data_IF_410304487657
#
_entry.id   IF_410304487657
#
_cell.length_a   1.000
_cell.length_b   1.000
_cell.length_c   1.000
_cell.angle_alpha   90.00
_cell.angle_beta   90.00
_cell.angle_gamma   90.00
#
_symmetry.space_group_name_H-M   'P 1'
#
loop_
_entity.id
_entity.type
_entity.pdbx_description
1 polymer ?
#
# COMPACT_ATOMS: atom_id res chain seq x y z
N UNK A 1 -1.80 3.69 -17.77
CA UNK A 1 -1.81 3.15 -16.33
C UNK A 1 -2.72 2.10 -16.05
N UNK A 2 -1.59 1.40 -15.29
CA UNK A 2 -2.23 -0.34 -15.31
C UNK A 2 -3.96 0.07 -14.08
N UNK A 3 -4.51 -0.24 -14.71
CA UNK A 3 -6.10 0.25 -13.84
C UNK A 3 -6.18 -0.50 -12.43
N UNK A 4 -5.37 -1.58 -12.07
CA UNK A 4 -5.60 -1.74 -10.62
C UNK A 4 -4.20 -2.52 -9.94
N UNK A 5 -3.61 -1.65 -9.79
CA UNK A 5 -2.00 -1.61 -9.18
C UNK A 5 -1.98 -1.88 -8.44
N UNK A 6 -2.91 -1.53 -7.77
CA UNK A 6 -2.18 -2.01 -6.05
C UNK A 6 -3.09 -2.95 -5.54
N UNK A 7 -3.91 -4.11 -6.39
CA UNK A 7 -4.70 -4.90 -5.76
C UNK A 7 -3.98 -6.57 -5.98
N UNK A 8 -3.90 -7.65 -6.04
CA UNK A 8 -3.53 -8.78 -6.63
C UNK A 8 -4.54 -8.89 -7.29
N UNK A 9 -4.05 -9.19 -8.39
CA UNK A 9 -5.16 -9.69 -9.87
C UNK A 9 -5.06 -11.15 -10.39
N UNK A 10 -6.35 -12.33 -9.90
CA UNK A 10 -6.15 -13.39 -10.58
C UNK A 10 -6.52 -13.12 -11.83
N UNK A 11 -5.62 -13.94 -12.92
CA UNK A 11 -5.66 -13.80 -14.17
C UNK A 11 -7.31 -13.66 -14.83
N UNK A 12 -8.11 -14.25 -14.26
CA UNK A 12 -9.42 -14.90 -14.42
C UNK A 12 -10.70 -14.27 -14.07
N UNK A 13 -10.21 -13.36 -12.51
CA UNK A 13 -11.31 -12.27 -12.42
C UNK A 13 -12.69 -11.78 -13.45
N UNK A 14 -13.83 -12.52 -12.86
CA UNK A 14 -14.55 -12.18 -13.84
C UNK A 14 -15.11 -10.98 -13.51
N UNK A 15 -15.12 -10.20 -11.82
CA UNK A 15 -15.44 -9.15 -11.69
C UNK A 15 -14.84 -8.20 -11.96
N UNK A 16 -13.57 -8.04 -12.18
CA UNK A 16 -12.24 -6.94 -12.81
C UNK A 16 -13.10 -7.01 -13.96
N UNK A 17 -13.10 -8.17 -14.90
CA UNK A 17 -13.39 -8.36 -16.73
C UNK A 17 -15.08 -7.38 -16.91
N UNK A 18 -15.53 -7.72 -15.83
CA UNK A 18 -17.06 -6.39 -16.07
C UNK A 18 -16.65 -5.28 -15.75
N UNK A 19 -15.91 -5.23 -14.35
CA UNK A 19 -15.71 -3.58 -14.00
C UNK A 19 -15.07 -2.67 -15.33
N UNK A 20 -13.81 -3.60 -16.06
CA UNK A 20 -13.35 -2.98 -17.24
C UNK A 20 -14.20 -2.78 -18.69
N UNK A 21 -14.93 -4.01 -18.64
CA UNK A 21 -16.24 -4.09 -20.09
C UNK A 21 -16.85 -2.85 -19.68
N UNK A 22 -17.49 -2.52 -18.68
CA UNK A 22 -18.13 -1.17 -18.18
C UNK A 22 -17.51 -0.18 -18.31
N UNK A 23 -16.42 0.14 -17.96
CA UNK A 23 -15.34 1.45 -18.32
C UNK A 23 -15.29 1.77 -19.77
N UNK A 24 -15.12 0.41 -20.80
CA UNK A 24 -14.88 0.92 -22.20
C UNK A 24 -16.46 1.27 -22.85
N UNK A 25 -17.62 0.62 -22.10
CA UNK A 25 -18.99 1.59 -22.73
C UNK A 25 -19.11 2.71 -22.53
N UNK A 26 -18.70 3.30 -21.33
CA UNK A 26 -18.17 4.50 -20.87
C UNK A 26 -17.81 5.61 -22.09
N UNK A 27 -17.65 5.29 -22.72
CA UNK A 27 -16.82 6.31 -24.39
C UNK A 27 -15.79 6.99 -23.30
N UNK A 28 -15.71 8.10 -23.68
CA UNK A 28 -14.83 9.34 -23.51
C UNK A 28 -15.23 9.96 -22.03
N UNK A 29 -14.16 9.43 -20.90
CA UNK A 29 -14.06 9.73 -19.88
C UNK A 29 -13.60 10.74 -19.46
N UNK A 30 -13.97 12.19 -18.57
CA UNK A 30 -14.20 13.13 -18.32
C UNK A 30 -12.28 13.21 -16.99
N UNK A 31 -11.50 14.36 -17.37
CA UNK A 31 -10.33 14.44 -16.69
C UNK A 31 -10.81 13.89 -15.26
N UNK A 32 -11.36 14.71 -14.86
CA UNK A 32 -11.72 14.71 -13.03
C UNK A 32 -12.11 13.17 -12.78
N UNK A 33 -13.44 12.54 -13.76
CA UNK A 33 -13.25 10.90 -13.46
C UNK A 33 -12.25 9.90 -13.55
N UNK A 34 -11.68 10.82 -14.14
CA UNK A 34 -10.06 9.81 -14.92
C UNK A 34 -9.12 9.97 -13.47
N UNK A 35 -8.56 11.04 -12.88
CA UNK A 35 -8.16 11.75 -11.53
C UNK A 35 -9.06 10.93 -10.63
N UNK A 36 -10.15 10.82 -10.42
CA UNK A 36 -10.83 9.81 -8.84
C UNK A 36 -10.71 8.16 -9.38
N UNK A 37 -10.96 7.80 -10.44
CA UNK A 37 -10.32 6.50 -10.60
C UNK A 37 -8.78 5.97 -10.64
N UNK A 38 -7.89 7.18 -10.57
CA UNK A 38 -6.12 7.00 -10.13
C UNK A 38 -6.61 7.21 -8.90
N UNK A 39 -6.74 8.08 -7.83
CA UNK A 39 -7.07 7.88 -6.41
C UNK A 39 -7.55 5.98 -5.95
N UNK A 40 -8.26 5.95 -6.56
CA UNK A 40 -8.82 4.26 -6.59
C UNK A 40 -7.75 3.92 -6.80
N UNK A 41 -6.82 3.67 -7.95
CA UNK A 41 -5.73 2.54 -7.89
C UNK A 41 -4.63 2.73 -7.00
N UNK A 42 -4.61 3.96 -6.68
CA UNK A 42 -3.31 4.18 -5.75
C UNK A 42 -3.27 4.47 -3.80
N UNK A 43 -4.75 3.90 -4.13
CA UNK A 43 -5.51 3.01 -2.30
C UNK A 43 -4.72 1.85 -1.78
N UNK A 44 -4.33 2.28 -0.77
CA UNK A 44 -4.10 1.13 0.35
C UNK A 44 -4.54 1.13 1.87
N UNK A 45 -5.34 0.06 1.83
CA UNK A 45 -6.09 0.10 3.32
C UNK A 45 -5.05 0.01 4.65
N UNK A 46 -3.62 -0.19 4.12
CA UNK A 46 -2.48 -0.18 5.32
C UNK A 46 -2.19 1.46 5.87
N UNK A 47 -3.11 2.65 5.44
CA UNK A 47 -2.59 3.81 5.90
C UNK A 47 -2.75 4.24 7.03
N UNK A 48 -2.49 4.86 7.99
CA UNK A 48 -3.02 5.30 9.36
C UNK A 48 -3.76 6.28 9.18
N UNK A 49 -4.26 6.85 8.07
CA UNK A 49 -5.40 7.63 7.69
C UNK A 49 -6.13 7.00 6.44
N UNK A 50 -6.39 5.96 6.23
CA UNK A 50 -7.14 5.35 5.54
C UNK A 50 -8.34 5.56 5.40
N UNK A 51 -9.26 5.99 6.39
CA UNK A 51 -10.70 6.30 7.01
C UNK A 51 -10.67 7.75 6.99
N UNK A 52 -9.70 8.76 6.38
CA UNK A 52 -9.72 10.23 5.64
C UNK A 52 -9.65 9.61 4.53
N UNK A 53 -8.23 8.96 4.14
CA UNK A 53 -8.64 8.60 2.33
C UNK A 53 -9.90 7.95 1.38
N UNK A 54 -10.64 7.06 2.40
CA UNK A 54 -11.53 6.75 1.73
C UNK A 54 -12.88 7.32 1.99
N UNK A 55 -13.23 8.40 2.94
CA UNK A 55 -13.86 9.70 2.71
C UNK A 55 -13.71 10.98 1.49
N UNK A 56 -12.19 10.80 1.77
CA UNK A 56 -12.07 11.89 0.62
C UNK A 56 -12.36 11.12 -0.82
N UNK A 57 -12.06 9.85 -1.04
CA UNK A 57 -12.34 9.47 -2.51
C UNK A 57 -14.16 9.23 -3.06
N UNK A 58 -15.07 8.89 -1.12
CA UNK A 58 -16.22 8.33 -1.72
C UNK A 58 -17.04 10.27 -1.93
N UNK A 59 -16.09 11.16 -1.34
CA UNK A 59 -16.80 12.87 -1.32
C UNK A 59 -16.60 13.01 -3.16
N UNK A 60 -15.27 12.71 -3.28
CA UNK A 60 -14.59 13.15 -4.76
C UNK A 60 -15.48 12.11 -5.68
N UNK A 61 -15.70 11.30 -5.29
CA UNK A 61 -16.72 10.31 -6.22
C UNK A 61 -18.31 10.70 -6.04
N UNK A 62 -18.76 11.16 -4.96
CA UNK A 62 -20.34 11.30 -4.94
C UNK A 62 -20.80 12.78 -5.82
N UNK A 63 -19.65 13.61 -5.71
CA UNK A 63 -19.54 15.09 -6.22
C UNK A 63 -19.24 15.12 -7.50
N UNK A 64 -18.48 14.27 -8.15
CA UNK A 64 -17.42 14.39 -9.29
C UNK A 64 -16.30 15.40 -9.06
N UNK A 65 -15.73 15.99 -8.10
CA UNK A 65 -15.00 16.89 -8.20
C UNK A 65 -13.56 16.24 -7.72
N UNK A 66 -12.31 16.66 -7.80
CA UNK A 66 -11.11 16.27 -7.20
C UNK A 66 -10.77 16.72 -6.02
N UNK A 67 -11.06 16.67 -5.09
CA UNK A 67 -10.16 16.64 -3.70
C UNK A 67 -8.67 16.78 -3.76
N UNK A 68 -7.99 15.90 -4.41
CA UNK A 68 -6.60 15.33 -4.28
C UNK A 68 -6.12 15.34 -5.65
N UNK A 69 -5.04 15.77 -5.58
CA UNK A 69 -4.46 15.58 -7.16
C UNK A 69 -3.92 13.88 -6.72
N UNK A 70 -4.42 13.16 -7.61
CA UNK A 70 -3.30 11.85 -7.51
C UNK A 70 -1.74 11.70 -7.80
N UNK A 71 -1.22 12.81 -8.99
CA UNK A 71 -0.20 12.70 -9.26
C UNK A 71 0.75 13.25 -7.47
N UNK A 72 -0.03 13.94 -6.46
CA UNK A 72 0.73 14.41 -5.15
C UNK A 72 0.91 13.20 -4.36
N UNK A 73 0.01 12.34 -4.51
CA UNK A 73 0.42 10.72 -3.82
C UNK A 73 1.42 10.53 -3.72
N UNK A 74 2.65 10.18 -2.61
CA UNK A 74 3.82 9.24 -2.93
C UNK A 74 4.90 10.27 -3.76
N UNK A 75 4.88 11.56 -4.14
CA UNK A 75 5.79 12.57 -4.50
C UNK A 75 6.93 12.72 -3.68
N UNK A 76 6.57 12.98 -2.22
CA UNK A 76 7.08 13.10 -0.92
C UNK A 76 8.23 11.44 -1.00
N UNK A 77 7.84 10.39 -1.34
CA UNK A 77 8.19 9.00 -1.38
C UNK A 77 10.16 9.13 -0.69
N UNK A 78 10.28 8.23 0.12
CA UNK A 78 11.82 8.03 -0.15
C UNK A 78 12.29 7.55 -1.36
N UNK A 79 11.54 6.85 -1.91
CA UNK A 79 12.38 5.87 -3.41
C UNK A 79 12.56 7.12 -4.62
N UNK A 80 11.64 8.46 -4.64
CA UNK A 80 12.13 9.31 -5.33
C UNK A 80 13.33 10.43 -4.83
N UNK A 81 14.20 9.67 -4.20
CA UNK A 81 15.93 10.27 -4.16
C UNK A 81 16.38 11.71 -2.94
N UNK A 82 16.97 12.10 -3.59
CA UNK A 82 17.42 12.65 -2.54
C UNK A 82 16.90 14.51 -2.32
N UNK A 83 16.03 14.46 -3.44
CA UNK A 83 14.99 15.87 -3.76
C UNK A 83 14.47 16.02 -2.93
N UNK A 84 13.85 14.81 -2.59
CA UNK A 84 12.65 14.89 -1.50
C UNK A 84 12.99 15.03 -0.39
N UNK A 85 14.08 14.61 -0.17
CA UNK A 85 14.63 14.94 1.88
C UNK A 85 14.62 16.54 1.69
N UNK A 86 15.16 17.52 0.73
CA UNK A 86 15.38 18.32 1.34
C UNK A 86 13.71 19.17 1.18
N UNK A 87 13.04 18.91 1.11
CA UNK A 87 11.40 19.40 1.14
C UNK A 87 11.10 18.39 1.99
N UNK A 88 11.56 17.40 3.01
CA UNK A 88 10.71 16.63 3.70
C UNK A 88 10.35 17.44 5.72
N UNK A 89 9.07 18.26 5.65
CA UNK A 89 9.26 18.99 7.29
C UNK A 89 8.57 17.51 8.01
N UNK A 90 8.86 16.46 8.28
CA UNK A 90 8.23 15.50 8.76
C UNK A 90 9.52 14.98 9.39
N UNK A 91 11.05 14.90 9.01
CA UNK A 91 11.54 13.90 8.89
C UNK A 91 11.78 12.60 8.86
N UNK A 92 10.55 12.35 8.29
CA UNK A 92 10.75 10.40 8.45
C UNK A 92 10.89 10.30 6.80
N UNK A 93 11.43 10.79 6.01
CA UNK A 93 12.10 10.74 4.78
C UNK A 93 13.51 10.57 5.21
N UNK A 94 13.90 11.86 6.03
CA UNK A 94 15.40 11.37 5.94
C UNK A 94 15.58 10.39 7.07
N UNK A 95 15.04 9.86 7.86
CA UNK A 95 14.98 8.65 8.55
C UNK A 95 15.13 6.99 7.71
N UNK A 96 14.15 7.43 6.97
CA UNK A 96 13.93 6.36 6.17
C UNK A 96 15.24 5.78 4.95
N UNK A 97 15.92 7.12 4.65
CA UNK A 97 17.16 7.04 3.78
C UNK A 97 18.40 6.61 5.08
N UNK A 98 18.38 7.39 6.28
CA UNK A 98 19.38 6.26 6.89
C UNK A 98 19.33 5.22 6.80
N UNK A 99 18.42 4.38 7.19
CA UNK A 99 17.97 3.25 6.98
C UNK A 99 18.09 2.11 5.85
N UNK A 100 17.94 3.07 4.65
CA UNK A 100 18.49 2.02 3.25
C UNK A 100 19.75 2.17 2.70
N UNK A 101 20.65 3.28 3.64
CA UNK A 101 21.81 3.77 3.22
C UNK A 101 22.58 2.16 4.21
N UNK A 102 22.28 2.05 5.16
CA UNK A 102 22.88 1.01 5.99
C UNK A 102 22.74 -0.31 6.25
N UNK A 103 21.09 -0.32 5.29
CA UNK A 103 21.46 -1.79 5.11
C UNK A 103 21.58 -2.01 3.89
N UNK A 104 21.68 -1.48 2.27
CA UNK A 104 22.50 -1.50 1.49
C UNK A 104 23.87 -1.55 1.67
N UNK A 105 24.89 -0.82 2.93
CA UNK A 105 25.98 -1.01 3.14
C UNK A 105 26.11 -2.18 3.56
N UNK A 106 25.41 -2.90 4.33
CA UNK A 106 25.20 -3.84 5.30
C UNK A 106 25.35 -5.71 3.92
N UNK A 107 24.51 -5.03 3.00
CA UNK A 107 24.23 -6.03 1.98
C UNK A 107 25.83 -6.15 1.01
N UNK A 108 26.24 -5.02 0.80
CA UNK A 108 27.07 -4.75 -0.17
C UNK A 108 29.01 -5.40 0.26
N UNK A 109 28.73 -5.24 1.53
CA UNK A 109 30.01 -5.03 1.92
C UNK A 109 31.27 -4.34 1.53
N UNK A 110 30.36 -3.05 1.48
CA UNK A 110 31.41 -2.21 0.49
C UNK A 110 30.76 -0.71 1.43
N UNK A 111 32.04 -0.12 2.00
CA UNK A 111 32.37 1.57 2.66
C UNK A 111 32.13 2.27 1.48
N UNK A 112 32.13 1.90 0.14
CA UNK A 112 32.20 2.82 -1.27
C UNK A 112 31.14 3.49 -1.49
N UNK A 113 30.62 4.64 -0.96
CA UNK A 113 29.81 5.81 -1.41
C UNK A 113 29.24 6.83 0.01
N UNK A 114 30.44 7.85 -0.02
CA UNK A 114 29.97 8.89 1.20
C UNK A 114 29.06 9.49 0.64
N UNK A 115 27.75 9.20 0.80
CA UNK A 115 26.38 10.00 0.82
C UNK A 115 26.42 10.52 2.24
N UNK A 116 26.54 11.91 1.63
CA UNK A 116 26.60 13.37 2.66
C UNK A 116 25.12 13.37 3.20
N UNK A 117 25.13 12.09 4.71
CA UNK A 117 23.67 12.67 5.19
C UNK A 117 24.52 12.25 6.54
N UNK A 118 24.78 13.86 7.25
CA UNK A 118 25.45 13.95 8.70
C UNK A 118 25.32 13.39 9.31
N UNK A 119 25.85 12.60 10.30
CA UNK A 119 25.60 11.43 11.61
C UNK A 119 25.42 9.97 11.20
N UNK A 120 25.72 9.15 11.66
CA UNK A 120 26.78 8.94 12.87
C UNK A 120 27.18 7.16 12.16
N UNK A 121 28.62 7.20 12.29
CA UNK A 121 29.00 5.81 12.21
C UNK A 121 28.65 4.25 12.84
N UNK A 122 28.27 5.13 14.27
CA UNK A 122 27.29 4.41 15.12
C UNK A 122 26.20 3.77 14.77
N UNK A 123 25.16 4.18 13.83
CA UNK A 123 23.94 4.02 13.56
C UNK A 123 24.59 3.07 12.12
N UNK A 124 25.22 2.64 11.26
CA UNK A 124 25.49 1.57 10.49
C UNK A 124 26.38 0.37 10.90
N UNK A 125 26.55 0.64 12.04
CA UNK A 125 27.47 -0.32 13.36
C UNK A 125 26.49 -0.93 14.06
N UNK A 126 25.17 -0.14 14.34
CA UNK A 126 24.56 -0.90 14.91
C UNK A 126 23.59 -1.94 14.25
N UNK A 127 23.14 -1.63 12.75
CA UNK A 127 22.51 -2.21 11.83
C UNK A 127 23.32 -3.26 11.52
N UNK A 128 24.77 -3.24 11.86
CA UNK A 128 25.55 -4.56 10.96
C UNK A 128 25.87 -5.55 12.20
N UNK A 129 25.62 -5.39 13.35
CA UNK A 129 25.30 -5.81 14.81
C UNK A 129 24.31 -6.21 14.67
N UNK A 130 23.11 -5.77 14.71
CA UNK A 130 21.54 -6.16 14.69
C UNK A 130 21.80 -7.36 13.96
N UNK A 131 21.75 -6.83 12.39
CA UNK A 131 21.81 -8.45 11.29
C UNK A 131 22.74 -9.56 11.73
N UNK A 132 24.13 -9.27 12.31
CA UNK A 132 24.65 -9.83 12.22
C UNK A 132 25.69 -10.77 10.44
N UNK A 133 26.24 -11.97 11.10
CA UNK A 133 26.66 -12.71 9.65
C UNK A 133 25.69 -13.17 8.87
N UNK A 134 25.81 -12.99 7.34
CA UNK A 134 25.07 -13.20 6.17
C UNK A 134 24.54 -14.83 6.11
N UNK A 135 23.42 -14.83 6.03
CA UNK A 135 23.12 -16.15 5.25
C UNK A 135 22.13 -15.63 4.16
N UNK A 136 21.59 -16.95 3.03
CA UNK A 136 20.75 -16.61 2.14
C UNK A 136 19.04 -16.25 2.13
N UNK A 137 19.15 -16.74 3.22
CA UNK A 137 17.60 -16.19 3.72
C UNK A 137 17.79 -14.93 4.06
N UNK A 138 18.48 -14.44 4.96
CA UNK A 138 18.58 -12.95 5.84
C UNK A 138 19.09 -12.41 4.24
N UNK A 139 19.99 -12.50 3.96
CA UNK A 139 20.10 -11.30 2.37
C UNK A 139 18.49 -11.48 1.57
N UNK A 140 17.51 -12.49 1.76
CA UNK A 140 16.64 -12.29 0.64
C UNK A 140 15.61 -11.37 1.59
N UNK A 141 15.48 -11.74 2.86
CA UNK A 141 14.95 -11.14 3.72
C UNK A 141 15.09 -9.44 4.00
N UNK A 142 16.21 -9.14 3.95
CA UNK A 142 16.68 -7.84 4.04
C UNK A 142 16.10 -7.36 2.75
N UNK A 143 16.78 -8.12 1.31
CA UNK A 143 16.11 -7.20 -0.33
C UNK A 143 14.78 -7.45 -0.02
N UNK A 144 13.98 -8.04 0.81
CA UNK A 144 12.64 -7.94 0.70
C UNK A 144 12.02 -6.40 1.62
N UNK A 145 12.54 -6.83 2.76
CA UNK A 145 12.07 -5.40 3.23
C UNK A 145 13.08 -3.91 2.67
N UNK A 146 13.84 -4.12 2.02
CA UNK A 146 14.74 -2.89 1.04
C UNK A 146 13.49 -2.76 -0.03
N UNK A 147 13.12 -3.75 -0.78
CA UNK A 147 11.97 -3.33 -1.73
C UNK A 147 10.65 -2.76 -1.16
N UNK A 148 9.83 -3.22 -0.59
CA UNK A 148 8.84 -3.00 0.51
C UNK A 148 9.01 -1.74 0.55
N UNK A 149 10.48 -0.94 1.86
CA UNK A 149 10.47 0.96 1.71
C UNK A 149 10.57 1.32 0.83
N UNK A 150 11.19 0.90 -0.27
CA UNK A 150 11.40 2.00 -1.66
C UNK A 150 10.28 1.62 -2.65
N UNK A 151 9.35 1.24 -1.91
CA UNK A 151 8.00 0.94 -2.94
C UNK A 151 8.98 0.31 -4.64
N UNK A 152 9.68 -0.82 -4.43
CA UNK A 152 10.17 -1.70 -5.69
C UNK A 152 9.25 -2.86 -5.90
N UNK A 153 7.96 -2.81 -6.29
CA UNK A 153 6.96 -3.45 -6.36
C UNK A 153 7.72 -5.11 -6.75
N UNK A 154 8.39 -4.90 -8.41
CA UNK A 154 8.92 -5.77 -9.06
C UNK A 154 9.83 -6.55 -7.91
N UNK A 155 10.92 -6.21 -7.85
CA UNK A 155 11.41 -6.59 -6.52
C UNK A 155 10.83 -7.58 -5.29
N UNK A 156 10.04 -6.59 -5.05
CA UNK A 156 9.07 -6.95 -3.41
C UNK A 156 8.36 -8.38 -4.05
N UNK A 157 7.67 -8.71 -5.34
CA UNK A 157 6.88 -9.30 -5.68
C UNK A 157 7.70 -10.82 -6.11
N UNK A 158 8.69 -10.60 -6.23
CA UNK A 158 9.61 -11.76 -6.73
C UNK A 158 10.62 -12.49 -5.31
N UNK A 159 10.50 -11.59 -4.34
CA UNK A 159 11.61 -11.90 -3.46
C UNK A 159 10.52 -12.57 -2.00
N UNK A 160 9.10 -12.48 -2.22
CA UNK A 160 7.81 -13.78 -1.57
C UNK A 160 7.92 -14.86 -1.95
N UNK A 161 8.17 -15.81 -1.18
CA UNK A 161 8.44 -17.35 -1.50
C UNK A 161 7.33 -17.85 -0.04
N UNK A 162 6.86 -17.72 0.68
CA UNK A 162 6.22 -18.34 1.52
C UNK A 162 6.44 -19.32 1.94
N UNK A 163 8.28 -19.55 3.01
CA UNK A 163 8.65 -20.72 3.66
C UNK A 163 8.45 -20.59 4.84
N UNK A 164 10.02 -21.18 4.98
CA UNK A 164 10.00 -20.97 6.75
C UNK A 164 10.14 -19.77 7.80
N UNK A 165 10.41 -18.74 6.52
CA UNK A 165 10.04 -17.78 7.25
C UNK A 165 8.92 -17.08 6.73
N UNK A 166 7.78 -17.56 6.60
CA UNK A 166 6.92 -16.75 6.30
C UNK A 166 5.94 -16.12 6.97
N UNK A 167 5.88 -16.25 8.35
CA UNK A 167 5.36 -14.99 9.44
C UNK A 167 6.50 -13.72 9.21
N UNK A 168 7.75 -13.96 9.75
CA UNK A 168 8.35 -12.50 9.57
C UNK A 168 8.32 -12.22 8.06
N UNK A 169 8.45 -12.97 6.71
CA UNK A 169 8.47 -11.90 5.98
C UNK A 169 7.06 -11.12 5.91
N UNK A 170 5.86 -11.45 6.43
CA UNK A 170 4.60 -10.99 7.01
C UNK A 170 4.85 -10.06 7.58
N UNK A 171 5.63 -10.25 8.40
CA UNK A 171 5.92 -8.72 9.43
C UNK A 171 7.09 -7.65 8.37
N UNK A 172 7.52 -8.26 7.51
CA UNK A 172 8.48 -7.00 6.47
C UNK A 172 7.35 -6.49 5.80
N UNK A 173 6.51 -7.07 4.66
CA UNK A 173 5.23 -7.14 4.52
C UNK A 173 4.23 -5.94 4.93
N UNK A 174 4.33 -5.88 6.22
CA UNK A 174 3.56 -5.06 6.81
C UNK A 174 4.28 -3.52 7.08
N UNK A 175 5.46 -3.43 7.02
CA UNK A 175 6.20 -2.36 7.35
C UNK A 175 5.84 -0.83 5.96
N UNK A 176 5.78 0.26 6.25
CA UNK A 176 5.68 1.51 5.33
C UNK A 176 6.05 2.79 5.98
N UNK A 177 6.87 3.23 5.52
CA UNK A 177 7.52 4.84 6.14
C UNK A 177 6.22 5.76 6.60
N UNK A 178 5.33 5.54 5.79
CA UNK A 178 4.21 5.93 6.73
C UNK A 178 3.88 6.13 7.63
N UNK A 179 4.02 5.12 8.14
CA UNK A 179 3.39 4.32 9.83
C UNK A 179 4.06 5.59 10.91
N UNK A 180 3.68 5.96 11.80
CA UNK A 180 4.14 6.46 12.98
C UNK A 180 5.02 5.79 13.64
N UNK A 181 4.82 4.66 13.83
CA UNK A 181 6.05 3.77 14.58
C UNK A 181 7.20 3.30 13.68
N UNK A 182 6.98 3.59 12.40
CA UNK A 182 7.88 3.12 11.60
C UNK A 182 9.08 3.23 11.68
N UNK A 183 9.99 3.94 12.77
CA UNK A 183 11.53 3.34 13.19
C UNK A 183 11.44 2.67 13.93
N UNK A 184 10.74 2.51 15.11
CA UNK A 184 10.91 1.71 16.11
C UNK A 184 10.82 0.03 15.42
N UNK A 185 9.42 -0.11 14.40
CA UNK A 185 9.13 -1.06 14.01
C UNK A 185 10.41 -1.21 12.73
N UNK A 186 10.95 -0.63 12.20
CA UNK A 186 12.14 -1.09 11.51
C UNK A 186 13.33 -1.45 12.86
N UNK A 187 13.69 -1.21 13.39
CA UNK A 187 14.88 -1.30 14.43
C UNK A 187 14.04 -3.11 14.82
N UNK A 188 13.04 -3.19 15.33
CA UNK A 188 12.47 -4.40 15.81
C UNK A 188 12.54 -5.60 14.36
N UNK A 189 12.69 -5.53 13.28
CA UNK A 189 12.20 -5.65 12.30
C UNK A 189 13.78 -6.19 12.03
N UNK A 190 15.10 -5.22 12.04
CA UNK A 190 15.99 -5.80 11.68
C UNK A 190 16.99 -6.93 12.71
N UNK A 191 16.83 -5.98 14.05
CA UNK A 191 17.24 -7.27 14.93
C UNK A 191 16.55 -9.03 14.56
N UNK A 192 15.18 -9.09 14.45
CA UNK A 192 14.62 -10.22 14.46
C UNK A 192 14.55 -10.99 12.85
N UNK A 193 15.15 -10.30 11.62
CA UNK A 193 15.81 -10.86 10.49
C UNK A 193 17.15 -11.46 10.71
N UNK A 194 18.00 -10.32 12.08
CA UNK A 194 19.43 -10.99 12.51
C UNK A 194 19.14 -12.58 13.19
N UNK A 195 18.04 -12.62 13.65
CA UNK A 195 18.49 -13.82 14.50
C UNK A 195 17.04 -14.59 14.04
N UNK A 196 16.53 -14.12 12.56
CA UNK A 196 15.66 -15.24 12.38
C UNK A 196 14.73 -15.40 12.82
N UNK A 197 14.01 -15.01 13.74
CA UNK A 197 12.99 -15.26 14.71
C UNK A 197 11.73 -13.99 14.69
N UNK A 198 10.58 -13.77 14.78
CA UNK A 198 9.51 -12.95 15.15
C UNK A 198 9.74 -11.55 15.68
N UNK A 199 9.47 -10.47 15.27
CA UNK A 199 9.47 -9.18 15.92
C UNK A 199 8.55 -8.85 17.19
N UNK A 200 8.75 -9.32 18.31
CA UNK A 200 7.78 -9.04 19.82
C UNK A 200 7.56 -7.87 19.78
N UNK A 201 6.14 -7.44 19.80
CA UNK A 201 5.64 -5.92 19.71
C UNK A 201 5.38 -5.37 18.82
N UNK A 202 5.79 -5.95 17.48
CA UNK A 202 5.90 -5.34 16.03
C UNK A 202 3.86 -4.82 15.81
N UNK A 203 3.83 -3.47 15.73
CA UNK A 203 2.90 -2.69 15.33
C UNK A 203 2.36 -3.05 13.80
N UNK A 204 3.21 -3.62 13.30
CA UNK A 204 3.09 -2.75 11.77
C UNK A 204 2.51 -1.79 11.49
N UNK A 205 2.13 -1.97 9.76
CA UNK A 205 1.09 -0.97 9.07
C UNK A 205 0.25 -2.00 8.58
N UNK A 206 -0.79 -1.78 8.15
CA UNK A 206 -1.77 -2.39 7.32
C UNK A 206 -3.11 -3.31 8.27
N UNK A 207 -4.06 -3.00 7.23
CA UNK A 207 -5.00 -4.16 6.84
C UNK A 207 -6.03 -5.20 7.74
N UNK A 208 -4.57 -5.56 9.35
CA UNK A 208 -4.41 -6.87 9.61
C UNK A 208 -4.81 -6.47 11.35
N UNK A 209 -5.40 -5.04 11.14
CA UNK A 209 -6.16 -4.38 12.82
C UNK A 209 -7.05 -5.00 11.75
N UNK A 210 -8.09 -5.69 13.23
CA UNK A 210 -9.68 -5.49 12.99
C UNK A 210 -10.54 -4.83 12.98
N UNK A 211 -9.89 -3.73 13.76
CA UNK A 211 -10.82 -2.14 14.16
C UNK A 211 -11.00 -1.87 12.23
N UNK A 212 -9.27 -1.32 11.32
CA UNK A 212 -9.51 -0.97 10.20
C UNK A 212 -10.24 -2.13 9.46
N UNK A 213 -10.29 -3.45 9.44
CA UNK A 213 -10.84 -4.12 8.60
C UNK A 213 -12.34 -4.28 9.14
N UNK A 214 -13.31 -3.80 10.33
CA UNK A 214 -14.38 -3.49 10.34
C UNK A 214 -14.45 -2.37 10.42
N UNK A 215 -14.18 -1.47 10.10
CA UNK A 215 -14.30 0.40 9.36
C UNK A 215 -14.89 0.17 8.02
N UNK A 216 -13.49 -0.71 7.00
CA UNK A 216 -13.50 -0.79 5.64
C UNK A 216 -15.06 -1.80 5.26
N UNK A 217 -15.13 -2.74 6.20
CA UNK A 217 -16.54 -3.37 5.94
C UNK A 217 -17.73 -2.82 6.13
N UNK A 218 -17.75 -2.26 7.07
CA UNK A 218 -18.76 -1.16 6.94
C UNK A 218 -18.92 -0.02 5.82
N UNK A 219 -17.43 0.50 5.05
CA UNK A 219 -17.87 1.13 4.14
C UNK A 219 -18.17 0.44 2.89
N UNK A 220 -17.63 -0.88 2.69
CA UNK A 220 -17.80 -2.12 1.56
C UNK A 220 -19.39 -1.98 1.61
N UNK A 221 -20.20 -2.11 2.51
CA UNK A 221 -21.84 -2.51 3.06
C UNK A 221 -22.18 -1.03 2.52
N UNK A 222 -21.96 0.21 3.11
CA UNK A 222 -22.60 1.47 2.68
C UNK A 222 -22.07 1.49 0.94
N UNK A 223 -21.44 1.38 0.42
CA UNK A 223 -21.15 1.31 -0.72
C UNK A 223 -21.88 0.52 -1.46
N UNK A 224 -22.20 -0.73 -1.50
CA UNK A 224 -23.40 -1.82 -1.60
C UNK A 224 -24.70 -1.17 -1.66
N UNK A 225 -25.34 -0.79 -0.32
CA UNK A 225 -26.39 -0.30 -0.17
C UNK A 225 -26.91 0.67 -1.26
N UNK A 226 -25.87 1.47 -1.87
CA UNK A 226 -25.64 3.08 -2.88
C UNK A 226 -25.98 2.13 -4.33
N UNK A 227 -25.14 0.65 -4.32
CA UNK A 227 -25.52 0.03 -5.91
C UNK A 227 -26.82 -0.73 -6.18
N UNK A 228 -27.38 -1.43 -4.49
CA UNK A 228 -28.43 -1.36 -4.96
C UNK A 228 -29.66 -0.80 -5.09
N UNK A 229 -29.77 0.63 -3.95
CA UNK A 229 -31.04 1.24 -5.14
C UNK A 229 -30.78 1.74 -5.89
N UNK A 230 -29.60 1.92 -6.50
CA UNK A 230 -29.45 2.52 -7.73
C UNK A 230 -29.53 1.21 -9.18
N UNK A 231 -29.96 0.22 -8.72
CA UNK A 231 -29.94 -1.09 -9.70
C UNK A 231 -31.72 -1.13 -9.54
N UNK A 232 -32.28 -0.92 -8.76
CA UNK A 232 -34.12 -0.63 -8.51
C UNK A 232 -34.47 0.64 -8.90
N UNK A 233 -33.65 1.76 -9.21
CA UNK A 233 -34.58 2.84 -9.75
C UNK A 233 -35.16 2.41 -11.39
N UNK A 234 -36.12 2.81 -11.54
CA UNK A 234 -36.24 2.60 -12.68
C UNK A 234 -36.21 3.44 -14.10
N UNK A 235 -35.32 4.49 -13.53
CA UNK A 235 -35.03 5.77 -14.64
C UNK A 235 -33.62 5.19 -15.02
N UNK A 236 -33.79 5.30 -16.76
CA UNK A 236 -32.38 5.56 -17.61
C UNK A 236 -31.63 6.33 -16.64
N UNK A 237 -30.01 5.76 -16.20
CA UNK A 237 -29.27 6.12 -15.71
C UNK A 237 -28.75 7.73 -16.18
N UNK A 238 -28.20 8.45 -15.90
CA UNK A 238 -27.17 9.85 -16.71
C UNK A 238 -25.77 9.24 -16.63
N UNK A 239 -25.24 10.20 -17.49
CA UNK A 239 -23.95 9.57 -17.99
C UNK A 239 -23.22 9.96 -16.27
N UNK A 240 -23.38 10.89 -15.79
CA UNK A 240 -22.78 11.36 -14.42
C UNK A 240 -23.34 10.04 -13.15
N UNK A 241 -24.19 9.42 -13.30
CA UNK A 241 -24.50 8.31 -12.79
C UNK A 241 -23.86 7.11 -13.08
N UNK A 242 -23.44 7.20 -14.10
CA UNK A 242 -23.03 5.76 -14.57
C UNK A 242 -21.36 6.07 -14.05
N UNK A 243 -20.63 7.13 -14.59
CA UNK A 243 -19.62 7.36 -13.79
C UNK A 243 -19.11 6.97 -11.99
N UNK A 244 -20.35 7.55 -11.25
CA UNK A 244 -20.33 6.73 -10.18
C UNK A 244 -20.64 5.45 -9.84
N UNK A 245 -21.92 5.01 -10.40
CA UNK A 245 -21.59 3.60 -10.17
C UNK A 245 -20.16 2.55 -10.77
N UNK A 246 -19.72 2.85 -11.76
CA UNK A 246 -18.66 2.73 -12.09
C UNK A 246 -17.23 2.82 -11.46
N UNK A 247 -17.28 4.04 -10.80
CA UNK A 247 -15.92 4.69 -9.69
C UNK A 247 -16.43 3.53 -8.20
N UNK A 248 -17.66 3.49 -7.84
CA UNK A 248 -18.17 3.01 -6.55
C UNK A 248 -17.45 1.15 -6.62
N UNK A 249 -17.98 0.74 -7.87
CA UNK A 249 -17.65 -1.02 -8.21
C UNK A 249 -15.91 -0.86 -8.19
N UNK A 250 -16.06 0.16 -8.59
CA UNK A 250 -14.06 0.32 -9.00
C UNK A 250 -13.27 0.37 -7.12
N UNK A 251 -13.54 1.30 -6.08
CA UNK A 251 -13.48 1.53 -5.05
C UNK A 251 -13.93 0.26 -4.19
N UNK A 252 -15.06 -0.70 -4.37
CA UNK A 252 -15.41 -1.49 -3.60
C UNK A 252 -14.66 -2.92 -4.03
N UNK A 253 -14.56 -3.15 -5.10
CA UNK A 253 -13.59 -4.10 -5.49
C UNK A 253 -12.08 -4.01 -4.72
N UNK A 254 -11.63 -2.86 -4.90
CA UNK A 254 -10.30 -2.41 -4.63
C UNK A 254 -10.02 -2.52 -3.28
N UNK A 255 -11.16 -2.00 -2.44
CA UNK A 255 -11.51 -2.53 -0.30
C UNK A 255 -11.43 -4.21 -0.31
N UNK A 256 -11.94 -4.76 -1.23
CA UNK A 256 -12.37 -6.29 -0.96
C UNK A 256 -10.76 -6.90 -1.49
N UNK A 257 -10.52 -6.78 -2.17
CA UNK A 257 -9.36 -7.61 -2.76
C UNK A 257 -7.74 -6.74 -1.50
N UNK A 258 -8.25 -5.64 -1.26
CA UNK A 258 -6.84 -5.18 -0.19
C UNK A 258 -6.97 -5.83 1.56
N UNK A 259 -8.32 -6.53 1.58
CA UNK A 259 -8.44 -7.32 2.69
C UNK A 259 -8.33 -8.67 2.60
N UNK A 260 -8.58 -9.22 1.80
CA UNK A 260 -8.52 -10.08 0.47
C UNK A 260 -10.02 -10.83 1.61
N UNK A 261 -10.90 -10.22 1.54
CA UNK A 261 -12.60 -10.46 1.55
C UNK A 261 -13.17 -11.36 0.84
N UNK A 262 -12.41 -12.37 0.00
CA UNK A 262 -12.70 -13.67 -0.55
C UNK A 262 -13.72 -14.33 -0.21
N UNK A 263 -15.44 -14.00 -0.39
CA UNK A 263 -16.07 -14.57 0.51
C UNK A 263 -16.75 -15.69 -0.14
N UNK A 264 -16.97 -16.64 0.81
CA UNK A 264 -18.25 -17.70 0.27
C UNK A 264 -19.19 -17.72 1.20
N UNK A 265 -19.59 -16.46 1.80
CA UNK A 265 -20.26 -16.26 2.98
C UNK A 265 -21.12 -14.55 3.06
N UNK A 266 -21.20 -14.03 2.09
CA UNK A 266 -21.44 -12.43 1.52
C UNK A 266 -22.96 -13.15 1.00
N UNK A 267 -23.65 -14.01 0.85
CA UNK A 267 -24.89 -14.57 0.38
C UNK A 267 -26.03 -14.94 1.03
N UNK A 268 -25.47 -15.11 2.54
CA UNK A 268 -26.40 -15.27 3.34
C UNK A 268 -27.03 -13.82 4.57
N UNK A 269 -27.01 -13.13 3.85
CA UNK A 269 -28.21 -12.11 4.43
C UNK A 269 -29.47 -11.47 3.99
N UNK A 270 -30.30 -12.53 3.46
CA UNK A 270 -31.97 -12.13 3.10
C UNK A 270 -32.58 -11.72 4.32
#
# INVERSE_FOLDING_TARGET
>A
MKNWSNIERLRWDPEIREIDRFEKSLGEIPKIVKNIRELITRFEVCHFKYSEHIRTITFSLHNLVKMVEPSTIGKNHISKGLKVLKNDKTGRSKIGQQYVRAIRKWLKNDTSKKEAIRKTKEFDENISKWLGAKNPDKIRLIKLLLARILWDWESYNKLQIKGEYEELEKQICRIDICHYAFPSNLDLLLKSIGEMKLADGFEGCGSFNEKIKEEVIREIKYINKHLIKWSKEKRVPTQARLYKIWLLTSLKKTLIEQLHLYSPKIESAN
#
